data_IF_579732223115
#
_entry.id   IF_579732223115
#
_cell.length_a   1.000
_cell.length_b   1.000
_cell.length_c   1.000
_cell.angle_alpha   90.00
_cell.angle_beta   90.00
_cell.angle_gamma   90.00
#
_symmetry.space_group_name_H-M   'P 1'
#
loop_
_entity.id
_entity.type
_entity.pdbx_description
1 polymer ?
#
# COMPACT_ATOMS: atom_id res chain seq x y z
N UNK A 1 -24.17 8.25 -2.96
CA UNK A 1 -22.20 7.43 -3.10
C UNK A 1 -22.45 8.42 -4.30
N UNK A 2 -20.90 8.06 -4.93
CA UNK A 2 -20.58 8.46 -6.73
C UNK A 2 -20.33 7.01 -7.11
N UNK A 3 -21.18 7.14 -8.52
CA UNK A 3 -21.13 6.34 -9.59
C UNK A 3 -21.15 6.50 -11.10
N UNK A 4 -20.31 6.05 -11.74
CA UNK A 4 -19.07 4.99 -11.22
C UNK A 4 -18.37 5.30 -10.95
N UNK A 5 -17.75 4.10 -9.86
CA UNK A 5 -16.60 4.72 -9.05
C UNK A 5 -15.18 3.20 -9.65
N UNK A 6 -14.53 3.69 -9.47
CA UNK A 6 -13.10 3.25 -9.44
C UNK A 6 -13.10 1.88 -8.05
N UNK A 7 -12.31 0.64 -8.16
CA UNK A 7 -12.31 -0.37 -7.18
C UNK A 7 -11.56 -0.04 -6.29
N UNK A 8 -11.50 1.05 -5.82
CA UNK A 8 -10.15 2.35 -4.68
C UNK A 8 -11.08 2.68 -3.72
N UNK A 9 -10.58 2.54 -2.84
CA UNK A 9 -11.02 3.13 -1.65
C UNK A 9 -10.19 3.28 -0.70
N UNK A 10 -9.43 4.61 -0.05
CA UNK A 10 -8.86 4.92 1.47
C UNK A 10 -9.73 5.38 2.26
N UNK A 11 -9.30 5.98 3.08
CA UNK A 11 -9.53 7.02 4.53
C UNK A 11 -8.05 6.63 5.56
N UNK A 12 -8.50 8.41 6.03
CA UNK A 12 -7.20 8.69 6.65
C UNK A 12 -8.10 9.52 7.70
N UNK A 13 -7.23 10.29 8.79
CA UNK A 13 -7.91 11.05 9.47
C UNK A 13 -7.49 12.57 9.37
N UNK A 14 -8.97 13.23 9.38
CA UNK A 14 -8.55 15.03 9.49
C UNK A 14 -7.72 15.23 9.79
N UNK A 15 -6.84 16.68 10.12
CA UNK A 15 -5.89 17.01 10.57
C UNK A 15 -6.00 17.89 12.35
N UNK A 16 -7.94 17.53 12.73
CA UNK A 16 -8.23 17.68 13.51
C UNK A 16 -8.15 15.97 14.42
N UNK A 17 -7.92 15.33 14.09
CA UNK A 17 -7.12 13.98 14.81
C UNK A 17 -8.79 13.37 14.98
N UNK A 18 -10.30 13.85 14.90
CA UNK A 18 -11.20 12.90 14.96
C UNK A 18 -12.35 12.59 13.70
N UNK A 19 -12.38 13.72 13.11
CA UNK A 19 -12.78 13.40 11.70
C UNK A 19 -12.31 12.52 10.62
N UNK A 20 -13.15 11.92 9.90
CA UNK A 20 -11.99 11.11 8.71
C UNK A 20 -12.34 11.65 7.33
N UNK A 21 -11.43 11.45 6.30
CA UNK A 21 -11.27 11.67 5.05
C UNK A 21 -11.55 10.50 4.34
N UNK A 22 -12.71 10.32 3.44
CA UNK A 22 -13.00 8.69 2.73
C UNK A 22 -12.84 9.49 1.22
N UNK A 23 -11.90 8.87 0.58
CA UNK A 23 -12.03 8.77 -0.55
C UNK A 23 -12.01 7.73 -1.65
N UNK A 24 -12.58 8.07 -2.82
CA UNK A 24 -12.59 7.50 -3.99
C UNK A 24 -12.53 8.06 -5.38
N UNK A 25 -12.37 7.45 -6.78
CA UNK A 25 -11.78 7.85 -7.26
C UNK A 25 -13.02 7.75 -8.34
N UNK A 26 -13.53 8.86 -9.18
CA UNK A 26 -14.23 8.63 -9.95
C UNK A 26 -13.81 7.81 -11.53
N UNK A 27 -14.40 6.83 -12.14
CA UNK A 27 -14.50 5.82 -13.05
C UNK A 27 -14.78 6.83 -14.40
N UNK A 28 -13.29 6.41 -15.44
CA UNK A 28 -13.51 7.76 -16.84
C UNK A 28 -13.06 9.24 -16.43
N UNK A 29 -12.29 9.68 -15.85
CA UNK A 29 -12.10 10.27 -15.06
C UNK A 29 -10.62 10.69 -14.17
N UNK A 30 -10.40 11.65 -14.00
CA UNK A 30 -8.99 12.29 -13.00
C UNK A 30 -9.48 12.53 -11.96
N UNK A 31 -10.79 12.65 -11.41
CA UNK A 31 -11.34 13.11 -10.36
C UNK A 31 -11.33 12.32 -8.91
N UNK A 32 -10.94 13.23 -7.90
CA UNK A 32 -10.82 12.12 -6.64
C UNK A 32 -11.86 12.94 -5.99
N UNK A 33 -12.93 12.00 -5.40
CA UNK A 33 -13.53 12.72 -4.74
C UNK A 33 -13.76 12.45 -3.14
N UNK A 34 -13.51 13.32 -1.90
CA UNK A 34 -12.86 12.77 -0.59
C UNK A 34 -13.91 13.32 0.23
N UNK A 35 -14.75 12.47 0.79
CA UNK A 35 -16.21 12.70 1.76
C UNK A 35 -15.42 12.66 3.18
N UNK A 36 -15.81 14.02 4.26
CA UNK A 36 -15.79 14.18 5.69
C UNK A 36 -16.85 13.38 5.85
N UNK A 37 -16.38 12.32 7.06
CA UNK A 37 -16.78 11.56 8.26
C UNK A 37 -16.89 12.16 9.36
N UNK A 38 -17.67 12.60 9.89
CA UNK A 38 -17.89 13.46 11.15
C UNK A 38 -18.67 12.56 11.85
N UNK A 39 -18.85 12.72 13.66
CA UNK A 39 -19.90 12.04 14.08
C UNK A 39 -21.04 12.83 14.06
N UNK A 40 -21.68 13.81 13.12
CA UNK A 40 -23.02 13.60 12.22
C UNK A 40 -23.29 12.70 11.23
N UNK A 41 -22.42 11.97 10.61
CA UNK A 41 -22.29 11.67 9.12
C UNK A 41 -21.34 11.72 8.28
N UNK A 42 -21.91 11.20 7.16
CA UNK A 42 -20.87 11.57 5.85
C UNK A 42 -21.70 13.07 5.24
N UNK A 43 -20.60 13.77 4.88
CA UNK A 43 -20.49 15.14 4.56
C UNK A 43 -21.27 14.99 3.16
N UNK A 44 -22.51 15.39 2.88
CA UNK A 44 -23.13 15.11 1.18
C UNK A 44 -22.14 16.26 0.28
N UNK A 45 -21.07 16.88 0.24
CA UNK A 45 -20.70 17.27 -0.29
C UNK A 45 -18.94 17.38 -0.56
N UNK A 46 -18.63 16.28 -1.59
CA UNK A 46 -16.70 15.56 -1.42
C UNK A 46 -16.36 16.92 -1.79
N UNK A 47 -15.55 17.21 -1.19
CA UNK A 47 -14.20 17.67 -1.84
C UNK A 47 -13.65 17.32 -3.21
N UNK A 48 -13.95 17.96 -4.07
CA UNK A 48 -13.57 17.18 -5.80
C UNK A 48 -11.81 17.99 -6.32
N UNK A 49 -11.12 16.95 -6.85
CA UNK A 49 -9.67 16.99 -7.30
C UNK A 49 -9.63 17.06 -8.20
N UNK A 50 -9.77 17.58 -9.64
CA UNK A 50 -9.34 16.65 -11.10
C UNK A 50 -7.88 17.01 -11.27
N UNK A 51 -7.42 15.77 -11.03
CA UNK A 51 -5.88 15.74 -10.90
C UNK A 51 -4.79 14.62 -11.57
N UNK A 52 -3.75 14.06 -11.79
CA UNK A 52 -3.44 13.01 -12.74
C UNK A 52 -4.12 12.79 -13.73
N UNK A 53 -3.41 11.28 -13.86
CA UNK A 53 -4.10 10.70 -14.60
C UNK A 53 -5.76 9.97 -15.02
N UNK A 54 -6.19 10.21 -16.16
CA UNK A 54 -7.86 9.46 -16.55
C UNK A 54 -7.81 7.99 -16.39
N UNK A 55 -8.54 7.28 -15.41
CA UNK A 55 -8.82 6.22 -15.18
C UNK A 55 -9.52 5.45 -15.83
N UNK A 56 -9.45 5.55 -16.95
CA UNK A 56 -10.19 4.83 -18.17
C UNK A 56 -9.48 3.72 -18.85
N UNK A 57 -10.52 2.82 -19.57
CA UNK A 57 -9.69 1.28 -20.38
C UNK A 57 -9.06 1.96 -21.99
N UNK A 58 -7.61 1.50 -21.65
CA UNK A 58 -6.78 1.85 -23.00
C UNK A 58 -7.50 1.39 -24.15
N UNK A 59 -7.50 1.85 -25.32
CA UNK A 59 -7.86 1.68 -26.72
C UNK A 59 -6.76 1.08 -27.48
N UNK A 60 -6.65 0.45 -27.86
CA UNK A 60 -7.74 -1.03 -27.77
C UNK A 60 -7.51 -1.67 -26.18
N UNK A 61 -8.88 -2.38 -25.86
CA UNK A 61 -8.32 -2.60 -24.81
C UNK A 61 -7.07 -4.16 -24.13
N UNK A 62 -6.69 -4.44 -23.06
CA UNK A 62 -5.45 -5.35 -23.19
C UNK A 62 -6.03 -6.93 -23.58
N UNK A 63 -5.82 -7.52 -24.52
CA UNK A 63 -5.74 -8.76 -24.27
C UNK A 63 -6.53 -9.58 -22.56
N UNK A 64 -6.22 -9.44 -21.77
CA UNK A 64 -6.23 -9.65 -20.07
C UNK A 64 -7.06 -8.69 -19.70
N UNK A 65 -7.46 -9.01 -18.45
CA UNK A 65 -8.52 -8.23 -18.10
C UNK A 65 -8.06 -7.05 -16.96
N UNK A 66 -6.92 -6.67 -16.73
CA UNK A 66 -6.32 -5.55 -16.40
C UNK A 66 -6.67 -4.24 -16.46
N UNK A 67 -8.08 -3.63 -15.61
CA UNK A 67 -8.67 -2.93 -15.79
C UNK A 67 -8.02 -1.40 -15.22
N UNK A 68 -8.05 -0.55 -15.67
CA UNK A 68 -7.62 0.82 -15.41
C UNK A 68 -8.67 1.64 -13.70
N UNK A 69 -9.68 0.30 -13.82
CA UNK A 69 -10.42 0.45 -11.98
C UNK A 69 -10.06 0.02 -11.34
N UNK A 70 -9.67 -1.05 -11.69
CA UNK A 70 -8.48 -2.06 -10.36
C UNK A 70 -7.05 -1.16 -10.17
N UNK A 71 -6.43 -1.69 -9.18
CA UNK A 71 -5.64 -1.55 -8.63
C UNK A 71 -5.52 -0.94 -7.16
N UNK A 72 -4.83 -0.40 -6.46
CA UNK A 72 -4.86 0.25 -5.38
C UNK A 72 -4.73 1.67 -5.07
N UNK A 73 -5.21 1.77 -4.00
CA UNK A 73 -5.43 3.86 -3.04
C UNK A 73 -4.79 3.88 -1.56
N UNK A 74 -3.83 4.63 -1.29
CA UNK A 74 -3.42 4.65 0.12
C UNK A 74 -3.09 5.98 0.38
N UNK A 75 -3.48 6.36 1.61
CA UNK A 75 -2.78 7.09 1.90
C UNK A 75 -1.49 7.36 2.84
N UNK A 76 -0.70 8.06 2.79
CA UNK A 76 0.27 7.39 4.31
C UNK A 76 -0.22 8.09 5.61
N UNK A 77 0.64 7.41 6.25
CA UNK A 77 -0.10 7.30 7.68
C UNK A 77 0.29 9.04 8.25
N UNK A 78 0.87 9.66 7.66
CA UNK A 78 0.66 11.05 8.40
C UNK A 78 -0.21 11.95 7.94
N UNK A 79 -0.89 11.34 6.69
CA UNK A 79 -1.57 12.10 5.94
C UNK A 79 -1.84 13.22 4.97
N UNK A 80 -0.37 13.12 4.50
CA UNK A 80 0.26 14.03 3.69
C UNK A 80 0.36 13.73 2.33
N UNK A 81 0.46 12.36 1.76
CA UNK A 81 0.42 11.75 0.60
C UNK A 81 -0.43 10.79 0.45
N UNK A 82 -0.39 10.55 -1.29
CA UNK A 82 -1.45 9.70 -1.56
C UNK A 82 -0.95 8.99 -2.77
N UNK A 83 -0.93 7.26 -2.59
CA UNK A 83 -0.40 6.98 -3.53
C UNK A 83 -1.60 6.17 -4.55
N UNK A 84 -1.14 5.68 -5.53
CA UNK A 84 -2.49 5.08 -6.70
C UNK A 84 -1.23 4.30 -7.49
N UNK A 85 -2.27 3.20 -7.35
CA UNK A 85 -2.01 1.76 -8.55
C UNK A 85 -2.94 1.89 -9.03
N UNK A 86 -2.94 2.15 -10.63
CA UNK A 86 -3.52 1.83 -11.60
C UNK A 86 -3.12 0.60 -12.74
N UNK A 87 -3.91 -0.25 -12.63
CA UNK A 87 -2.99 -1.99 -13.16
C UNK A 87 -3.34 -1.53 -14.54
N UNK A 88 -4.35 -0.95 -15.08
CA UNK A 88 -4.91 -1.22 -16.43
C UNK A 88 -3.85 -0.13 -17.43
N UNK A 89 -3.34 0.68 -16.56
CA UNK A 89 -2.54 1.54 -17.25
C UNK A 89 -1.13 1.66 -17.16
N UNK A 90 -0.29 0.13 -16.57
CA UNK A 90 0.57 0.19 -15.57
C UNK A 90 1.47 1.18 -15.30
N UNK A 91 0.54 2.00 -14.64
CA UNK A 91 0.73 2.92 -13.82
C UNK A 91 0.49 3.51 -12.34
N UNK A 92 1.72 3.86 -11.70
CA UNK A 92 1.93 4.60 -10.27
C UNK A 92 1.66 6.03 -10.23
N UNK A 93 0.91 6.77 -9.17
CA UNK A 93 0.77 8.34 -9.28
C UNK A 93 1.26 8.38 -7.70
N UNK A 94 1.81 9.41 -7.31
CA UNK A 94 1.83 9.74 -6.01
C UNK A 94 1.46 11.44 -6.24
N UNK A 95 0.72 11.35 -5.03
CA UNK A 95 -0.20 13.21 -4.69
C UNK A 95 0.80 13.39 -3.28
N UNK A 96 0.82 15.10 -3.59
CA UNK A 96 0.01 15.23 -1.92
C UNK A 96 -1.44 15.59 -1.52
N UNK A 97 -1.20 15.34 -0.58
CA UNK A 97 -2.74 15.56 0.29
C UNK A 97 -2.81 16.60 1.06
N UNK A 98 -3.55 17.17 1.33
CA UNK A 98 -3.64 18.49 2.49
C UNK A 98 -5.11 17.73 3.36
N UNK A 99 -4.51 17.43 4.15
CA UNK A 99 -5.87 16.24 5.49
C UNK A 99 -6.46 17.22 6.12
N UNK A 100 -6.02 18.91 6.13
CA UNK A 100 -6.81 19.74 6.22
C UNK A 100 -8.05 20.15 6.17
N UNK A 101 -8.12 20.30 4.24
CA UNK A 101 -8.73 20.54 3.07
C UNK A 101 -9.35 19.92 2.10
N UNK A 102 -9.18 17.98 2.11
CA UNK A 102 -9.17 17.25 1.48
C UNK A 102 -8.98 17.36 0.47
N UNK A 103 -8.04 18.11 -0.32
CA UNK A 103 -7.27 18.67 -1.82
C UNK A 103 -6.02 17.83 -2.35
N UNK A 104 -5.93 16.82 -3.11
CA UNK A 104 -5.28 16.39 -3.81
C UNK A 104 -4.30 17.64 -4.87
N UNK A 105 -2.98 16.87 -4.59
CA UNK A 105 -2.48 18.22 -6.03
C UNK A 105 -0.64 17.21 -6.07
N UNK A 106 -0.24 17.79 -6.85
CA UNK A 106 1.05 17.92 -7.11
C UNK A 106 1.24 16.49 -8.05
N UNK A 107 0.98 15.66 -8.61
CA UNK A 107 1.07 14.46 -9.51
C UNK A 107 2.37 13.96 -9.74
N UNK A 108 3.03 12.91 -9.22
CA UNK A 108 4.10 12.48 -9.81
C UNK A 108 3.86 10.87 -10.05
N UNK A 109 4.37 10.72 -11.26
CA UNK A 109 3.85 9.73 -11.79
C UNK A 109 5.62 8.62 -12.59
N UNK A 110 4.99 7.61 -12.13
CA UNK A 110 6.17 6.14 -12.41
C UNK A 110 5.46 4.88 -13.41
N UNK A 111 6.03 4.95 -14.31
CA UNK A 111 5.63 3.31 -15.03
C UNK A 111 5.75 2.30 -14.32
N UNK A 112 5.27 1.36 -14.15
CA UNK A 112 4.92 0.21 -14.51
C UNK A 112 4.66 -0.89 -15.32
N UNK A 113 5.02 -2.38 -14.92
CA UNK A 113 4.85 -3.68 -15.96
C UNK A 113 3.33 -4.03 -15.58
N UNK A 114 2.70 -4.02 -14.45
CA UNK A 114 1.65 -4.17 -13.65
C UNK A 114 1.28 -3.73 -12.45
N UNK A 115 0.90 -2.22 -12.51
CA UNK A 115 0.95 -1.53 -11.39
C UNK A 115 -0.25 -2.16 -10.39
N UNK A 116 -0.19 -2.67 -9.86
CA UNK A 116 -1.24 -3.18 -8.83
C UNK A 116 -1.39 -2.76 -7.04
N UNK A 117 -0.28 -2.25 -6.55
CA UNK A 117 -0.38 -2.20 -4.93
C UNK A 117 0.23 -1.23 -4.53
N UNK A 118 0.23 -0.03 -3.44
CA UNK A 118 1.20 0.90 -2.87
C UNK A 118 0.56 0.80 -1.51
N UNK A 119 2.06 0.80 -1.11
CA UNK A 119 1.63 1.49 0.74
C UNK A 119 3.17 2.30 0.64
N UNK A 120 2.91 2.88 1.85
CA UNK A 120 4.00 3.90 2.59
C UNK A 120 5.02 3.62 4.10
N UNK A 121 5.96 4.05 4.18
CA UNK A 121 6.66 3.71 5.13
C UNK A 121 5.96 4.13 6.51
N UNK A 122 6.28 3.62 7.61
CA UNK A 122 5.28 4.05 9.01
C UNK A 122 5.49 5.97 8.62
N UNK A 123 6.75 6.40 8.99
CA UNK A 123 6.63 7.96 8.41
C UNK A 123 6.14 8.98 7.88
N UNK A 124 5.86 7.68 6.66
CA UNK A 124 5.51 8.21 5.07
C UNK A 124 6.02 9.36 4.50
N UNK A 125 7.83 9.25 4.77
CA UNK A 125 9.08 9.62 3.53
C UNK A 125 9.00 8.48 2.37
N UNK A 126 8.71 7.41 2.48
CA UNK A 126 9.14 6.38 1.34
C UNK A 126 7.91 5.74 1.40
N UNK A 127 7.56 5.64 0.22
CA UNK A 127 6.52 5.10 -1.26
C UNK A 127 6.97 3.47 -1.22
N UNK A 128 6.38 2.47 -1.39
CA UNK A 128 6.70 1.10 -2.00
C UNK A 128 5.63 1.00 -3.14
N UNK A 129 6.30 0.22 -4.13
CA UNK A 129 4.79 0.15 -5.38
C UNK A 129 5.06 -1.55 -6.15
N UNK A 130 4.10 -1.69 -5.59
CA UNK A 130 4.17 -3.55 -5.79
C UNK A 130 4.20 -3.33 -7.67
N UNK A 131 4.61 -4.05 -8.03
CA UNK A 131 4.99 -4.57 -9.64
C UNK A 131 4.74 -5.50 -9.98
N UNK A 132 3.38 -6.47 -10.21
CA UNK A 132 3.35 -7.47 -11.06
C UNK A 132 3.49 -7.90 -12.00
N UNK A 133 4.17 -9.33 -12.37
CA UNK A 133 4.68 -9.05 -14.12
C UNK A 133 3.65 -9.78 -14.60
N UNK A 134 3.33 -9.09 -15.81
CA UNK A 134 2.17 -9.49 -17.06
C UNK A 134 2.90 -10.64 -17.80
N UNK A 135 1.89 -11.96 -17.62
CA UNK A 135 2.13 -13.13 -18.37
C UNK A 135 1.96 -12.74 -19.54
N UNK A 136 2.92 -13.13 -20.12
CA UNK A 136 3.98 -14.42 -20.47
C UNK A 136 5.54 -13.65 -20.32
N UNK A 137 5.84 -12.69 -19.67
CA UNK A 137 7.44 -12.08 -19.48
C UNK A 137 7.68 -13.29 -18.54
N UNK A 138 9.38 -13.48 -18.72
CA UNK A 138 10.34 -14.37 -17.77
C UNK A 138 10.13 -13.38 -16.39
N UNK A 139 10.08 -12.59 -16.16
CA UNK A 139 10.37 -11.64 -15.40
C UNK A 139 9.95 -11.51 -14.28
N UNK A 140 10.17 -11.57 -13.29
CA UNK A 140 9.82 -11.73 -11.44
C UNK A 140 8.74 -10.19 -11.68
N UNK A 141 8.41 -10.10 -10.13
CA UNK A 141 7.59 -9.38 -9.63
C UNK A 141 8.11 -8.62 -9.01
N UNK A 142 8.03 -7.20 -8.89
CA UNK A 142 9.30 -6.13 -8.30
C UNK A 142 8.46 -5.10 -6.99
N UNK A 143 8.99 -5.12 -6.22
CA UNK A 143 9.05 -4.31 -5.35
C UNK A 143 9.95 -2.81 -5.08
N UNK A 144 9.18 -1.89 -5.79
CA UNK A 144 9.98 -0.66 -6.00
C UNK A 144 9.83 0.07 -4.37
N UNK A 145 11.21 0.59 -4.33
CA UNK A 145 10.91 1.48 -3.35
C UNK A 145 11.56 2.88 -4.02
N UNK A 146 10.53 4.02 -3.65
CA UNK A 146 10.46 5.58 -3.58
C UNK A 146 10.81 6.53 -3.00
N UNK A 147 11.95 7.35 -2.53
CA UNK A 147 12.30 8.40 -1.19
C UNK A 147 11.79 9.58 -1.82
N UNK A 148 10.76 10.08 -0.94
CA UNK A 148 9.95 11.17 -1.20
C UNK A 148 10.52 12.22 -0.75
N UNK A 149 11.32 11.88 0.12
CA UNK A 149 12.85 13.21 0.75
C UNK A 149 14.04 13.25 -0.32
N UNK A 150 13.90 12.65 -1.20
CA UNK A 150 14.68 12.88 -2.27
C UNK A 150 14.94 14.10 -2.84
N UNK A 151 14.30 15.07 -2.75
CA UNK A 151 14.09 16.56 -3.52
C UNK A 151 13.28 17.01 -4.09
N UNK A 152 13.56 17.78 -5.61
CA UNK A 152 12.69 17.78 -6.73
C UNK A 152 12.09 16.71 -7.01
N UNK A 153 11.10 16.50 -8.23
CA UNK A 153 10.14 15.94 -8.55
C UNK A 153 11.02 14.74 -9.19
N UNK A 154 12.07 15.51 -10.14
CA UNK A 154 12.90 14.92 -10.98
C UNK A 154 14.15 13.67 -9.87
N UNK A 155 14.10 14.06 -8.99
CA UNK A 155 15.10 13.23 -8.10
C UNK A 155 14.02 12.18 -7.24
N UNK A 156 13.03 12.53 -6.94
CA UNK A 156 11.90 11.64 -6.39
C UNK A 156 11.83 10.50 -7.26
N UNK A 157 11.64 10.82 -8.71
CA UNK A 157 11.52 9.76 -9.81
C UNK A 157 12.46 9.14 -9.94
N UNK A 158 13.67 9.49 -10.07
CA UNK A 158 15.54 9.12 -9.72
C UNK A 158 15.73 8.23 -8.89
N UNK A 159 15.01 8.09 -7.23
CA UNK A 159 14.85 7.52 -6.40
C UNK A 159 14.51 6.20 -6.87
N UNK A 160 13.68 5.78 -7.96
CA UNK A 160 13.15 4.45 -7.73
C UNK A 160 13.46 3.21 -8.16
N UNK A 161 13.82 2.72 -7.00
CA UNK A 161 14.68 1.40 -6.40
C UNK A 161 14.19 0.18 -6.25
N UNK A 162 14.37 -0.57 -7.80
CA UNK A 162 13.49 -2.77 -7.01
C UNK A 162 14.48 -2.71 -5.72
N UNK A 163 14.23 -3.57 -4.42
CA UNK A 163 14.41 -4.06 -3.29
C UNK A 163 14.37 -5.49 -3.06
N UNK A 164 13.58 -6.21 -3.87
CA UNK A 164 13.77 -7.56 -4.30
C UNK A 164 14.80 -7.82 -5.47
N UNK A 165 15.26 -9.08 -5.07
CA UNK A 165 16.16 -9.18 -6.28
C UNK A 165 15.60 -10.39 -6.40
N UNK A 166 14.89 -10.98 -7.11
CA UNK A 166 14.25 -11.92 -7.44
C UNK A 166 14.84 -13.42 -7.73
N UNK A 167 16.50 -13.64 -7.62
CA UNK A 167 17.13 -14.44 -7.92
C UNK A 167 16.42 -15.99 -7.72
N UNK A 168 15.47 -16.16 -6.49
CA UNK A 168 15.51 -16.89 -6.16
C UNK A 168 14.29 -17.66 -6.69
N UNK A 169 13.33 -16.96 -6.84
CA UNK A 169 12.41 -18.00 -7.73
C UNK A 169 13.08 -18.60 -8.93
N UNK A 170 13.67 -19.72 -8.15
CA UNK A 170 14.50 -21.00 -9.13
C UNK A 170 13.25 -21.99 -9.10
N UNK A 171 12.71 -21.90 -10.87
CA UNK A 171 12.21 -22.98 -10.74
C UNK A 171 11.53 -23.97 -10.18
N UNK A 172 10.44 -24.33 -9.18
CA UNK A 172 10.02 -25.73 -8.46
C UNK A 172 9.79 -26.10 -9.90
N UNK A 173 10.48 -27.17 -10.80
CA UNK A 173 10.68 -27.56 -11.37
C UNK A 173 10.46 -29.55 -10.92
N UNK A 174 9.18 -29.37 -10.88
CA UNK A 174 8.31 -30.47 -10.35
C UNK A 174 7.33 -31.08 -11.05
N UNK A 175 6.38 -30.29 -11.69
CA UNK A 175 5.56 -31.15 -12.04
C UNK A 175 5.36 -30.80 -13.59
N UNK A 176 5.11 -32.39 -14.37
CA UNK A 176 5.40 -32.37 -16.09
C UNK A 176 5.29 -31.28 -16.65
N UNK A 177 6.56 -30.97 -17.56
CA UNK A 177 6.00 -30.23 -18.61
C UNK A 177 5.73 -29.16 -18.89
N UNK A 178 5.90 -28.20 -18.15
CA UNK A 178 5.38 -26.53 -18.06
C UNK A 178 6.18 -25.73 -17.44
N UNK A 179 6.75 -24.58 -17.75
CA UNK A 179 7.40 -23.59 -17.12
C UNK A 179 6.76 -22.97 -15.56
N UNK A 180 7.34 -23.71 -14.94
CA UNK A 180 6.89 -22.96 -13.38
C UNK A 180 7.25 -21.17 -13.70
N UNK A 181 6.10 -20.57 -14.00
CA UNK A 181 5.80 -19.09 -13.47
C UNK A 181 5.74 -19.02 -12.07
N UNK A 182 6.23 -18.40 -11.12
CA UNK A 182 6.04 -17.97 -9.74
C UNK A 182 5.18 -17.02 -10.10
N UNK A 183 3.62 -16.58 -10.18
CA UNK A 183 3.54 -15.37 -9.78
C UNK A 183 3.62 -15.13 -8.54
N UNK A 184 4.06 -13.67 -8.39
CA UNK A 184 4.52 -13.09 -7.23
C UNK A 184 3.20 -11.96 -7.10
N UNK A 185 2.30 -12.22 -6.66
CA UNK A 185 1.23 -11.19 -6.06
C UNK A 185 2.11 -10.22 -5.26
N UNK A 186 2.36 -9.11 -4.94
CA UNK A 186 3.30 -8.17 -4.53
C UNK A 186 1.97 -7.17 -3.60
N UNK A 187 0.89 -7.73 -2.99
CA UNK A 187 0.23 -7.29 -2.16
C UNK A 187 0.72 -6.67 -0.62
N UNK A 188 0.81 -5.49 -0.54
CA UNK A 188 2.00 -4.60 0.40
C UNK A 188 0.81 -4.25 1.20
N UNK A 189 1.38 -4.64 2.83
CA UNK A 189 0.69 -3.91 4.07
C UNK A 189 1.45 -3.55 5.66
N UNK A 190 1.44 -2.51 5.44
CA UNK A 190 2.14 -2.07 6.63
C UNK A 190 1.30 -2.80 7.65
N UNK A 191 2.23 -2.92 8.74
CA UNK A 191 1.53 -3.75 9.43
C UNK A 191 1.85 -3.10 11.22
N UNK A 192 1.13 -3.22 12.41
CA UNK A 192 0.99 -2.68 13.57
C UNK A 192 2.87 -2.43 14.12
N UNK A 193 3.16 -3.40 14.13
CA UNK A 193 4.69 -3.29 14.36
C UNK A 193 5.76 -2.43 12.74
N UNK A 194 5.35 -1.96 12.35
CA UNK A 194 6.12 -1.07 11.92
C UNK A 194 6.94 -1.54 10.69
N UNK A 195 6.10 -2.70 10.52
CA UNK A 195 7.54 -3.46 9.03
C UNK A 195 6.02 -3.69 7.95
N UNK A 196 6.44 -3.67 6.53
CA UNK A 196 5.87 -3.79 5.35
C UNK A 196 5.52 -5.18 4.98
N UNK A 197 4.50 -6.17 5.03
CA UNK A 197 4.36 -7.13 5.10
C UNK A 197 4.06 -7.63 3.12
N UNK A 198 4.32 -8.27 2.71
CA UNK A 198 4.60 -8.72 0.85
C UNK A 198 3.47 -10.05 1.31
N UNK A 199 2.61 -10.44 0.42
CA UNK A 199 2.24 -12.03 -0.06
C UNK A 199 2.98 -11.98 -1.20
N UNK A 200 3.46 -13.39 -1.26
CA UNK A 200 3.99 -14.26 -2.54
C UNK A 200 2.81 -15.54 -2.86
N UNK A 201 2.45 -15.65 -3.67
CA UNK A 201 1.53 -16.81 -4.05
C UNK A 201 2.39 -17.32 -4.80
N UNK A 202 2.21 -18.63 -4.59
CA UNK A 202 2.67 -19.46 -6.24
C UNK A 202 2.10 -20.97 -6.58
N UNK A 203 1.91 -20.99 -7.64
CA UNK A 203 0.78 -21.72 -8.32
C UNK A 203 0.69 -23.12 -8.03
N UNK A 204 1.79 -23.43 -6.46
CA UNK A 204 1.62 -24.95 -6.14
C UNK A 204 1.47 -25.41 -4.81
N UNK A 205 0.51 -24.29 -4.31
CA UNK A 205 -0.16 -24.62 -2.73
C UNK A 205 0.69 -23.91 -1.62
N UNK A 206 1.18 -22.78 -1.77
CA UNK A 206 2.15 -22.07 -0.73
C UNK A 206 1.90 -21.00 -0.51
N UNK A 207 1.34 -20.04 0.12
CA UNK A 207 1.58 -18.41 0.37
C UNK A 207 2.47 -18.64 1.35
N UNK A 208 3.33 -17.25 0.97
CA UNK A 208 4.29 -16.64 1.97
C UNK A 208 4.26 -15.60 2.12
N UNK A 209 4.54 -14.77 3.26
CA UNK A 209 4.93 -13.24 3.75
C UNK A 209 6.41 -13.46 3.89
N UNK A 210 6.75 -12.37 2.82
CA UNK A 210 8.29 -11.74 3.04
C UNK A 210 7.58 -10.55 3.69
N UNK A 211 9.00 -9.80 4.02
CA UNK A 211 8.81 -8.86 4.94
C UNK A 211 9.64 -7.51 4.33
N UNK A 212 9.60 -6.47 4.59
CA UNK A 212 10.41 -5.15 4.59
C UNK A 212 10.51 -4.94 6.16
N UNK A 213 11.90 -5.06 6.77
CA UNK A 213 12.23 -4.92 8.47
C UNK A 213 11.81 -3.52 8.44
N UNK A 214 12.71 -2.72 7.60
CA UNK A 214 13.40 -1.49 8.02
C UNK A 214 12.55 -0.11 7.04
N UNK A 215 11.43 0.10 6.80
CA UNK A 215 10.50 0.42 5.92
C UNK A 215 11.06 2.28 5.80
N UNK A 216 11.29 2.55 6.96
CA UNK A 216 11.67 4.25 6.87
C UNK A 216 13.14 3.95 6.53
N UNK A 217 13.99 3.29 5.99
CA UNK A 217 15.26 3.35 5.44
C UNK A 217 15.65 3.69 3.78
N UNK A 218 15.67 4.43 3.33
CA UNK A 218 16.23 4.25 1.97
C UNK A 218 17.13 3.26 1.44
N UNK A 219 17.03 2.65 0.10
CA UNK A 219 17.61 1.66 -0.53
C UNK A 219 17.58 0.59 -0.14
N UNK A 220 18.53 -0.57 -0.36
CA UNK A 220 18.81 -2.14 -0.07
C UNK A 220 18.52 -1.89 1.26
N UNK A 221 18.95 -1.24 2.65
CA UNK A 221 19.44 -1.10 3.89
C UNK A 221 17.30 -1.11 4.15
N UNK A 222 16.62 -1.03 3.32
CA UNK A 222 15.25 -1.31 4.12
C UNK A 222 15.22 -2.33 4.47
N UNK A 223 16.25 -3.90 4.41
CA UNK A 223 16.03 -4.99 4.52
C UNK A 223 14.92 -6.14 4.66
N UNK A 224 14.95 -5.70 3.05
CA UNK A 224 13.79 -6.92 2.31
C UNK A 224 14.03 -8.37 2.85
N UNK A 225 13.57 -9.05 3.55
CA UNK A 225 13.16 -10.95 3.65
C UNK A 225 12.28 -11.48 3.42
N UNK A 226 13.08 -12.18 2.55
CA UNK A 226 11.96 -13.04 1.37
C UNK A 226 11.48 -14.08 2.22
N UNK A 227 10.12 -15.29 1.94
CA UNK A 227 9.16 -15.93 2.61
C UNK A 227 9.86 -15.77 4.28
N UNK A 228 9.57 -15.14 5.34
CA UNK A 228 9.77 -14.92 6.50
C UNK A 228 8.77 -15.96 7.19
N UNK A 229 7.35 -16.45 6.62
CA UNK A 229 6.53 -17.47 7.03
C UNK A 229 5.85 -17.80 5.84
N UNK A 230 6.14 -19.06 5.99
CA UNK A 230 4.94 -20.11 5.45
C UNK A 230 3.30 -19.90 5.76
N UNK A 231 2.54 -19.31 4.84
CA UNK A 231 1.00 -19.62 5.31
C UNK A 231 0.20 -20.78 4.74
N UNK A 232 -0.01 -21.49 5.70
CA UNK A 232 -0.76 -22.51 4.85
C UNK A 232 -2.21 -22.65 3.86
N UNK A 233 -1.78 -22.95 2.58
CA UNK A 233 -2.57 -22.39 1.44
C UNK A 233 -4.52 -22.86 1.78
N UNK A 234 -4.60 -23.45 2.70
CA UNK A 234 -5.96 -23.27 2.92
C UNK A 234 -6.58 -22.37 3.68
N UNK A 235 -6.12 -21.09 4.21
CA UNK A 235 -6.19 -19.84 4.67
C UNK A 235 -6.47 -18.65 4.07
N UNK A 236 -5.88 -18.77 3.15
CA UNK A 236 -5.82 -17.35 2.39
C UNK A 236 -6.12 -17.58 0.82
N UNK A 237 -7.73 -16.90 0.60
CA UNK A 237 -7.54 -16.33 -0.65
C UNK A 237 -7.01 -15.45 -0.49
N UNK A 238 -6.10 -14.71 -1.60
CA UNK A 238 -5.07 -13.89 -2.10
C UNK A 238 -5.11 -12.31 -1.91
N UNK A 239 -5.63 -12.26 -0.18
CA UNK A 239 -6.11 -10.88 -0.06
C UNK A 239 -5.21 -10.39 1.28
N UNK A 240 -4.17 -9.66 1.38
CA UNK A 240 -4.08 -9.12 2.32
C UNK A 240 -5.07 -7.89 2.37
N UNK A 241 -6.03 -8.18 3.69
CA UNK A 241 -6.98 -6.54 3.03
C UNK A 241 -6.26 -5.34 2.95
N UNK A 242 -6.79 -4.45 2.28
CA UNK A 242 -6.09 -3.20 2.69
C UNK A 242 -6.71 -2.37 3.72
N UNK A 243 -6.09 -2.80 4.97
CA UNK A 243 -6.69 -2.17 6.18
C UNK A 243 -6.09 -0.23 6.19
N UNK A 244 -7.03 0.45 6.23
CA UNK A 244 -7.10 1.86 5.64
C UNK A 244 -5.71 2.22 7.94
N UNK A 245 -4.86 2.84 6.80
CA UNK A 245 -3.69 3.29 7.68
C UNK A 245 -4.31 4.35 9.12
N UNK A 246 -5.85 4.49 9.33
CA UNK A 246 -5.87 5.41 10.10
C UNK A 246 -6.16 4.79 11.75
N UNK A 247 -6.07 3.75 11.78
CA UNK A 247 -6.05 3.20 12.80
C UNK A 247 -4.83 3.16 13.88
N UNK A 248 -3.56 3.49 13.15
CA UNK A 248 -2.32 3.71 13.14
C UNK A 248 -2.17 5.11 14.39
N UNK A 249 -2.60 6.35 13.91
CA UNK A 249 -2.19 7.40 14.18
C UNK A 249 -2.74 7.22 15.75
N UNK A 250 -4.23 6.53 16.36
CA UNK A 250 -3.75 6.24 17.77
C UNK A 250 -3.14 5.21 18.53
N UNK A 251 -2.38 4.29 17.72
CA UNK A 251 -1.28 3.75 18.52
C UNK A 251 0.34 4.09 18.35
N UNK A 252 0.25 5.43 17.16
CA UNK A 252 1.65 6.02 16.98
C UNK A 252 1.92 6.82 18.40
N UNK A 253 1.14 7.33 18.86
CA UNK A 253 1.84 7.78 20.34
C UNK A 253 2.31 6.77 21.17
N UNK A 254 3.68 6.19 20.86
CA UNK A 254 4.41 5.57 22.47
C UNK A 254 3.92 4.12 22.70
N UNK A 255 3.34 3.56 21.86
CA UNK A 255 3.10 2.39 22.31
C UNK A 255 3.41 1.37 21.61
N UNK A 256 4.52 0.77 22.14
CA UNK A 256 5.26 -1.06 21.18
C UNK A 256 5.00 -2.09 21.72
N UNK A 257 3.94 -2.79 20.73
CA UNK A 257 3.94 -4.13 21.22
C UNK A 257 4.33 -5.44 20.50
N UNK A 258 5.09 -6.37 21.94
CA UNK A 258 5.45 -7.29 21.56
C UNK A 258 4.59 -8.73 21.61
N UNK A 259 4.65 -9.94 20.33
CA UNK A 259 3.66 -11.06 20.46
C UNK A 259 2.55 -10.86 20.52
N UNK A 260 1.65 -10.49 19.47
CA UNK A 260 -0.11 -9.96 19.56
C UNK A 260 -0.69 -11.51 19.36
N UNK A 261 -0.08 -12.67 19.03
CA UNK A 261 -0.45 -13.49 19.03
C UNK A 261 -1.51 -14.28 19.83
N UNK A 262 -2.24 -15.06 19.76
CA UNK A 262 -3.77 -15.31 21.26
C UNK A 262 -3.08 -16.48 21.68
N UNK A 263 -3.10 -16.52 23.09
CA UNK A 263 -2.83 -17.48 23.35
C UNK A 263 -1.64 -16.98 24.33
N UNK A 264 -0.42 -16.01 23.55
CA UNK A 264 0.70 -15.66 24.13
C UNK A 264 0.92 -13.94 25.33
N UNK A 265 1.76 -13.97 26.23
CA UNK A 265 2.07 -12.92 26.88
C UNK A 265 2.31 -11.86 25.88
N UNK A 266 1.26 -10.60 26.08
CA UNK A 266 1.78 -9.74 25.21
C UNK A 266 2.73 -8.75 26.03
N UNK A 267 3.66 -8.00 25.23
CA UNK A 267 4.29 -7.06 26.03
C UNK A 267 4.00 -5.82 25.54
N UNK A 268 3.68 -5.06 26.40
CA UNK A 268 3.11 -3.55 25.82
C UNK A 268 3.82 -2.54 26.84
N UNK A 269 5.01 -1.62 26.17
CA UNK A 269 5.73 -0.62 26.53
C UNK A 269 5.13 0.21 25.71
N UNK A 270 5.56 1.61 26.55
CA UNK A 270 5.62 3.32 26.25
C UNK A 270 7.04 3.79 25.50
N UNK A 271 7.16 4.24 24.31
CA UNK A 271 8.82 4.59 24.14
C UNK A 271 8.40 5.88 24.07
N UNK A 272 8.19 6.66 25.00
CA UNK A 272 8.63 7.58 25.41
C UNK A 272 9.64 8.46 26.53
N UNK A 273 10.14 9.91 25.65
CA UNK A 273 11.21 10.93 26.81
C UNK A 273 11.13 11.24 27.84
N UNK A 274 8.99 11.35 27.90
CA UNK A 274 8.45 12.66 28.91
C UNK A 274 7.77 11.17 30.25
N UNK A 275 8.44 11.59 30.90
CA UNK A 275 7.27 11.46 32.37
C UNK A 275 5.72 11.24 32.63
N UNK A 276 5.09 9.99 32.40
CA UNK A 276 3.84 9.91 32.71
C UNK A 276 3.76 10.46 34.25
N UNK A 277 2.44 11.09 34.68
CA UNK A 277 1.89 10.37 35.97
C UNK A 277 1.20 9.50 36.14
N UNK A 278 0.38 9.26 35.14
CA UNK A 278 -0.21 7.37 35.08
C UNK A 278 -0.14 7.04 33.60
N UNK A 279 -0.70 6.03 33.70
CA UNK A 279 -1.10 5.16 32.77
C UNK A 279 -2.37 3.96 32.79
N UNK A 280 -3.46 4.20 32.00
CA UNK A 280 -4.92 3.09 32.70
C UNK A 280 -4.77 2.50 31.40
N UNK A 281 -4.93 1.27 30.99
CA UNK A 281 -5.34 0.30 30.59
C UNK A 281 -6.51 0.20 30.66
N UNK A 282 -7.34 -0.13 29.41
CA UNK A 282 -8.91 -0.65 29.24
C UNK A 282 -8.76 -1.31 27.71
N UNK A 283 -9.45 -2.91 28.24
CA UNK A 283 -9.68 -3.68 27.39
C UNK A 283 -10.76 -4.33 27.36
N UNK A 284 -11.48 -4.22 26.61
CA UNK A 284 -13.04 -3.83 26.16
C UNK A 284 -13.26 -5.84 25.64
#
# INVERSE_FOLDING_TARGET
LLSPACQKVSAVYHSNGKDIWLMVHLWNSNAFYVYLITPNGISPNPVISNVGTVHQEPFPPPPMYNSASAGDLKFSTNGKRLAVAIEGLNLFEIFDFDNTTGIVSNPISFSGELAQNVEFSLDGTIAYLGDQNAYPSNNSSKIYQVDLLAGSQNQIINSKLAINSDTNCSAITNYSNTSSTCYLEHLLQLAPNGRIYSISTNSIASDFLSSINSPNTPGILCDFEFEVLTIPSTYCGNILQSIPNFFRSYLDKNILFDNLCFGDTTLICTQTNTNFDSIRWVFE
#
